data_IF_435417074174
#
_entry.id   IF_435417074174
#
_cell.length_a   1.000
_cell.length_b   1.000
_cell.length_c   1.000
_cell.angle_alpha   90.00
_cell.angle_beta   90.00
_cell.angle_gamma   90.00
#
_symmetry.space_group_name_H-M   'P 1'
#
loop_
_entity.id
_entity.type
_entity.pdbx_description
1 polymer ?
#
# COMPACT_ATOMS: atom_id res chain seq x y z
N UNK A 1 1.81 -59.39 30.08
CA UNK A 1 2.43 -59.37 28.69
C UNK A 1 1.27 -60.40 28.45
N UNK A 2 0.56 -59.84 27.21
CA UNK A 2 -0.55 -60.79 26.53
C UNK A 2 0.28 -60.99 25.39
N UNK A 3 0.60 -62.36 24.84
CA UNK A 3 1.50 -62.42 23.54
C UNK A 3 0.01 -62.97 22.67
N UNK A 4 0.14 -61.89 21.46
CA UNK A 4 -1.41 -62.50 20.60
C UNK A 4 -0.74 -63.13 19.45
N UNK A 5 -0.40 -64.29 19.36
CA UNK A 5 -0.36 -65.21 18.12
C UNK A 5 -1.75 -65.28 17.59
N UNK A 6 -1.30 -64.61 16.29
CA UNK A 6 -1.98 -64.83 14.91
C UNK A 6 -1.76 -65.59 13.94
N UNK A 7 -2.61 -66.48 13.38
CA UNK A 7 -2.41 -67.48 12.56
C UNK A 7 -2.54 -66.76 10.94
N UNK A 8 -1.26 -65.79 10.66
CA UNK A 8 -1.34 -65.31 9.14
C UNK A 8 -2.09 -65.75 7.73
N UNK A 9 -3.30 -66.03 7.37
CA UNK A 9 -3.59 -66.66 6.21
C UNK A 9 -3.25 -65.25 5.47
N UNK A 10 -2.99 -66.02 4.09
CA UNK A 10 -1.99 -65.01 3.05
C UNK A 10 -3.26 -64.00 2.41
N UNK A 11 -4.53 -64.66 2.44
CA UNK A 11 -5.58 -63.48 1.65
C UNK A 11 -6.00 -62.81 3.09
N UNK A 12 -5.71 -62.97 3.89
CA UNK A 12 -5.59 -61.55 5.62
C UNK A 12 -4.71 -60.84 4.83
N UNK A 13 -3.75 -61.35 4.74
CA UNK A 13 -2.25 -60.23 4.51
C UNK A 13 -2.45 -58.89 3.22
N UNK A 14 -3.00 -60.11 2.17
CA UNK A 14 -3.13 -58.96 0.95
C UNK A 14 -4.35 -57.74 1.58
N UNK A 15 -5.53 -58.47 2.26
CA UNK A 15 -6.48 -57.02 2.67
C UNK A 15 -5.92 -56.23 3.46
N UNK A 16 -4.72 -56.67 4.30
CA UNK A 16 -4.46 -55.45 5.75
C UNK A 16 -3.63 -54.73 4.45
N UNK A 17 -2.71 -55.32 3.41
CA UNK A 17 -1.99 -54.49 2.65
C UNK A 17 -2.56 -53.01 1.88
N UNK A 18 -3.82 -53.72 1.20
CA UNK A 18 -4.63 -52.29 1.00
C UNK A 18 -5.15 -51.92 2.19
N UNK A 19 -5.98 -51.78 2.88
CA UNK A 19 -6.39 -51.16 3.90
C UNK A 19 -5.26 -50.11 4.08
N UNK A 20 -4.01 -50.75 4.48
CA UNK A 20 -2.64 -50.04 4.58
C UNK A 20 -2.39 -48.78 3.85
N UNK A 21 -2.03 -49.18 2.36
CA UNK A 21 -2.12 -48.30 1.23
C UNK A 21 -3.31 -47.34 1.05
N UNK A 22 -4.72 -47.49 0.78
CA UNK A 22 -5.87 -46.35 1.18
C UNK A 22 -5.73 -45.78 2.39
N UNK A 23 -4.81 -45.86 3.47
CA UNK A 23 -4.44 -44.68 4.78
C UNK A 23 -3.54 -44.19 4.05
N UNK A 24 -2.89 -44.58 3.68
CA UNK A 24 -1.18 -44.18 3.41
C UNK A 24 -1.95 -42.63 2.22
N UNK A 25 -2.87 -42.91 1.49
CA UNK A 25 -3.17 -41.98 0.10
C UNK A 25 -4.25 -41.56 0.68
N UNK A 26 -4.77 -41.46 1.97
CA UNK A 26 -5.93 -40.56 2.60
C UNK A 26 -5.29 -39.87 3.64
N UNK A 27 -3.88 -40.14 4.13
CA UNK A 27 -2.87 -38.96 4.74
C UNK A 27 -2.35 -38.15 3.83
N UNK A 28 -1.86 -38.76 2.67
CA UNK A 28 -1.30 -37.91 1.58
C UNK A 28 -1.84 -36.54 1.20
N UNK A 29 -3.56 -37.16 0.87
CA UNK A 29 -4.15 -35.84 0.17
C UNK A 29 -4.62 -35.37 1.19
N UNK A 30 -4.40 -35.86 2.42
CA UNK A 30 -4.95 -34.59 3.62
C UNK A 30 -3.38 -33.64 4.08
N UNK A 31 -2.84 -34.25 3.77
CA UNK A 31 -0.99 -33.29 4.01
C UNK A 31 -0.61 -32.65 2.76
N UNK A 32 -0.92 -33.02 1.52
CA UNK A 32 -0.98 -32.70 0.14
C UNK A 32 -1.46 -31.16 -0.07
N UNK A 33 -2.96 -31.02 0.57
CA UNK A 33 -3.59 -29.92 0.30
C UNK A 33 -3.39 -29.01 1.08
N UNK A 34 -1.81 -29.28 2.88
CA UNK A 34 -1.79 -28.00 3.59
C UNK A 34 -0.82 -27.21 2.64
N UNK A 35 0.03 -27.71 1.80
CA UNK A 35 1.43 -26.49 1.18
C UNK A 35 0.71 -25.60 0.30
N UNK A 36 -0.50 -25.75 -0.03
CA UNK A 36 -0.96 -24.44 -1.17
C UNK A 36 -2.09 -23.41 -0.53
N UNK A 37 -2.46 -23.44 0.17
CA UNK A 37 -3.08 -22.89 0.68
C UNK A 37 -2.82 -20.88 1.94
N UNK A 38 -1.51 -21.28 2.14
CA UNK A 38 -0.81 -20.34 3.27
C UNK A 38 -1.06 -19.45 2.99
N UNK A 39 -0.94 -18.67 1.48
CA UNK A 39 -0.69 -17.24 1.41
C UNK A 39 -2.50 -16.51 1.45
N UNK A 40 -3.21 -17.44 0.34
CA UNK A 40 -4.73 -17.49 0.38
C UNK A 40 -5.37 -17.19 1.66
N UNK A 41 -4.97 -18.10 2.33
CA UNK A 41 -5.81 -18.06 3.80
C UNK A 41 -5.80 -17.01 4.88
N UNK A 42 -4.29 -16.94 5.13
CA UNK A 42 -3.82 -15.82 5.49
C UNK A 42 -4.48 -14.33 4.93
N UNK A 43 -4.22 -14.14 3.46
CA UNK A 43 -5.21 -12.69 3.03
C UNK A 43 -6.44 -12.91 3.15
N UNK A 44 -7.33 -13.92 3.32
CA UNK A 44 -8.81 -13.91 3.60
C UNK A 44 -9.02 -13.39 5.32
N UNK A 45 -8.30 -14.35 5.92
CA UNK A 45 -8.56 -14.21 7.53
C UNK A 45 -7.93 -12.77 7.76
N UNK A 46 -6.98 -12.11 7.32
CA UNK A 46 -6.76 -10.64 7.37
C UNK A 46 -7.49 -9.77 6.97
N UNK A 47 -8.27 -9.80 5.70
CA UNK A 47 -9.63 -8.98 5.02
C UNK A 47 -10.69 -9.00 6.03
N UNK A 48 -11.40 -9.93 6.85
CA UNK A 48 -11.91 -10.47 7.49
C UNK A 48 -11.32 -9.86 9.28
N UNK A 49 -10.40 -9.21 9.50
CA UNK A 49 -9.99 -9.06 10.70
C UNK A 49 -10.62 -8.09 11.34
N UNK A 50 -11.30 -8.29 12.70
CA UNK A 50 -12.07 -6.90 13.46
C UNK A 50 -11.07 -6.25 13.87
N UNK A 51 -11.17 -4.53 13.66
CA UNK A 51 -10.36 -3.61 14.13
C UNK A 51 -11.22 -2.73 14.88
N UNK A 52 -10.53 -2.84 16.34
CA UNK A 52 -11.51 -1.40 16.87
C UNK A 52 -10.46 -0.56 17.40
N UNK A 53 -9.37 -0.51 17.44
CA UNK A 53 -8.02 0.78 18.07
C UNK A 53 -6.99 1.14 16.88
N UNK A 54 -6.39 1.87 16.96
CA UNK A 54 -5.45 1.96 16.13
C UNK A 54 -4.09 1.17 16.02
N UNK A 55 -3.85 0.40 17.09
CA UNK A 55 -2.80 -0.32 17.37
C UNK A 55 -3.17 -1.85 16.30
N UNK A 56 -4.41 -2.31 16.51
CA UNK A 56 -4.72 -3.30 15.03
C UNK A 56 -4.85 -2.57 13.59
N UNK A 57 -5.34 -1.71 13.61
CA UNK A 57 -5.01 -0.94 12.46
C UNK A 57 -3.26 -0.81 11.74
N UNK A 58 -2.53 -0.35 12.59
CA UNK A 58 -0.94 -0.69 12.11
C UNK A 58 -1.01 -1.59 12.01
N UNK A 59 -1.36 -2.93 12.91
CA UNK A 59 -1.19 -4.74 13.15
C UNK A 59 -1.39 -4.96 11.58
N UNK A 60 -2.57 -4.73 11.27
CA UNK A 60 -3.57 -5.06 10.37
C UNK A 60 -2.16 -4.95 8.60
N UNK A 61 -1.73 -3.29 9.02
CA UNK A 61 -1.16 -2.78 7.72
C UNK A 61 0.07 -3.50 8.19
N UNK A 62 0.84 -3.90 9.23
CA UNK A 62 1.82 -4.95 9.43
C UNK A 62 2.14 -6.60 8.74
N UNK A 63 0.94 -7.01 8.98
CA UNK A 63 0.64 -8.29 8.87
C UNK A 63 0.60 -8.42 7.06
N UNK A 64 0.07 -7.14 6.52
CA UNK A 64 0.47 -7.52 5.02
C UNK A 64 2.24 -6.88 4.42
N UNK A 65 2.76 -6.53 5.07
CA UNK A 65 4.21 -6.17 4.92
C UNK A 65 4.17 -4.64 4.63
N UNK A 66 3.48 -3.82 5.01
CA UNK A 66 3.42 -2.10 5.24
C UNK A 66 4.36 -2.01 6.39
N UNK A 67 5.28 -1.23 6.41
CA UNK A 67 5.84 -0.57 7.59
C UNK A 67 4.95 0.92 7.84
N UNK A 68 4.30 1.72 8.53
CA UNK A 68 3.34 2.39 8.55
C UNK A 68 3.88 3.50 9.97
N UNK A 69 3.72 4.69 9.89
CA UNK A 69 3.68 5.44 11.21
C UNK A 69 2.83 4.73 12.02
N UNK A 70 2.86 5.16 13.47
CA UNK A 70 2.38 4.54 14.41
C UNK A 70 1.13 5.57 14.90
N UNK A 71 0.21 6.68 14.04
CA UNK A 71 -0.82 7.18 13.80
C UNK A 71 -0.94 7.15 13.14
N UNK A 72 -2.64 7.66 12.91
CA UNK A 72 -2.82 8.01 11.51
C UNK A 72 -2.83 9.20 11.33
N UNK A 73 -2.38 9.64 9.91
CA UNK A 73 -2.44 11.34 9.48
C UNK A 73 -3.64 12.12 9.51
N UNK A 74 -4.71 11.05 9.09
CA UNK A 74 -5.81 11.72 8.76
C UNK A 74 -7.13 10.37 9.20
N UNK A 75 -7.96 10.95 9.85
CA UNK A 75 -9.34 10.21 10.23
C UNK A 75 -10.17 11.40 9.98
N UNK A 76 -11.27 10.47 8.99
CA UNK A 76 -12.50 11.12 7.86
C UNK A 76 -13.31 10.11 7.24
N UNK A 77 -14.88 10.51 8.07
CA UNK A 77 -16.37 9.87 7.67
C UNK A 77 -16.02 10.09 6.40
N UNK A 78 -16.00 9.03 5.52
CA UNK A 78 -16.70 8.85 4.44
C UNK A 78 -18.48 8.01 4.00
N UNK A 79 -19.13 8.54 3.03
CA UNK A 79 -20.19 7.95 2.89
C UNK A 79 -19.76 6.99 1.43
N UNK A 80 -20.09 6.12 1.50
CA UNK A 80 -20.08 5.22 0.44
C UNK A 80 -21.17 5.33 -0.55
N UNK A 81 -21.13 5.74 -1.86
CA UNK A 81 -22.47 6.08 -2.55
C UNK A 81 -23.33 4.98 -3.04
N UNK A 82 -24.69 5.28 -2.92
CA UNK A 82 -25.79 3.95 -3.21
C UNK A 82 -25.23 3.67 -4.92
N UNK A 83 -25.12 4.61 -5.61
CA UNK A 83 -24.90 3.73 -7.55
C UNK A 83 -23.44 4.64 -7.07
N UNK A 84 -22.70 4.09 -8.09
CA UNK A 84 -21.34 3.83 -8.44
C UNK A 84 -20.77 4.34 -9.44
N UNK A 85 -20.72 5.89 -10.19
CA UNK A 85 -19.76 6.56 -11.48
C UNK A 85 -18.76 5.70 -11.91
N UNK A 86 -18.82 5.57 -12.62
CA UNK A 86 -17.41 5.09 -13.71
C UNK A 86 -16.48 4.79 -12.69
N UNK A 87 -16.18 6.61 -12.17
CA UNK A 87 -14.76 6.62 -11.29
C UNK A 87 -14.78 5.31 -9.84
N UNK A 88 -16.01 5.73 -9.80
CA UNK A 88 -16.18 4.75 -8.32
C UNK A 88 -16.03 3.01 -8.56
N UNK A 89 -16.60 2.85 -9.89
CA UNK A 89 -16.83 1.32 -10.27
C UNK A 89 -15.64 1.06 -10.19
N UNK A 90 -14.31 2.09 -10.91
CA UNK A 90 -12.84 1.31 -11.10
C UNK A 90 -12.49 1.15 -9.47
N UNK A 91 -12.48 2.15 -8.82
CA UNK A 91 -12.21 2.10 -7.71
C UNK A 91 -12.99 1.11 -6.84
N UNK A 92 -13.97 0.52 -7.14
CA UNK A 92 -14.34 -1.08 -6.29
C UNK A 92 -13.27 -1.78 -7.32
N UNK A 93 -13.15 -1.90 -8.13
CA UNK A 93 -12.67 -2.94 -8.83
C UNK A 93 -11.36 -3.26 -8.38
N UNK A 94 -10.55 -2.47 -7.65
CA UNK A 94 -8.79 -2.82 -7.02
C UNK A 94 -9.88 -2.92 -5.46
N UNK A 95 -10.59 -2.90 -4.79
CA UNK A 95 -11.41 -3.15 -3.91
C UNK A 95 -11.98 -5.03 -3.61
N UNK A 96 -12.72 -5.23 -5.04
CA UNK A 96 -13.16 -6.69 -5.10
C UNK A 96 -12.07 -7.82 -5.66
N UNK A 97 -10.66 -7.08 -6.30
CA UNK A 97 -9.29 -7.93 -6.68
C UNK A 97 -9.13 -8.25 -5.27
N UNK A 98 -9.16 -7.41 -4.42
CA UNK A 98 -8.45 -7.82 -2.79
C UNK A 98 -9.41 -8.98 -1.79
N UNK A 99 -10.55 -8.78 -2.42
CA UNK A 99 -12.17 -9.15 -1.91
C UNK A 99 -13.03 -8.53 -0.88
N UNK A 100 -12.47 -7.56 -1.08
CA UNK A 100 -14.16 -6.18 -0.42
C UNK A 100 -14.33 -5.98 -1.60
N UNK A 101 -16.47 -5.64 -1.09
CA UNK A 101 -17.13 -5.65 -2.51
C UNK A 101 -18.40 -3.74 -1.83
N UNK A 102 -17.28 -3.26 -2.28
CA UNK A 102 -18.03 -1.74 -1.40
C UNK A 102 -19.84 -1.45 -2.10
N UNK A 103 -20.32 -2.31 -2.91
CA UNK A 103 -21.35 -2.27 -3.33
C UNK A 103 -22.39 -2.80 -2.35
N UNK A 104 -21.86 -3.33 -1.66
CA UNK A 104 -23.00 -4.17 -0.23
C UNK A 104 -22.66 -3.14 0.72
N UNK A 105 -22.28 -1.89 0.77
CA UNK A 105 -22.18 -0.72 1.89
C UNK A 105 -22.70 0.23 1.18
N UNK A 106 -23.51 0.62 0.22
CA UNK A 106 -23.89 1.78 -0.42
C UNK A 106 -24.94 2.59 0.45
N UNK A 107 -24.90 3.51 0.56
CA UNK A 107 -25.41 5.06 1.34
C UNK A 107 -24.84 4.69 3.03
N UNK A 108 -23.61 4.04 3.11
CA UNK A 108 -23.68 3.55 4.77
C UNK A 108 -22.11 4.51 4.71
N UNK A 109 -22.19 5.31 6.39
CA UNK A 109 -21.18 5.57 6.84
C UNK A 109 -20.01 4.98 7.12
N UNK A 110 -18.72 5.25 6.82
CA UNK A 110 -17.68 4.03 7.16
C UNK A 110 -16.70 5.34 7.55
N UNK A 111 -15.85 4.61 7.88
CA UNK A 111 -14.51 5.62 8.56
C UNK A 111 -13.30 5.13 7.68
N UNK A 112 -12.38 6.39 6.96
CA UNK A 112 -11.48 5.92 6.52
C UNK A 112 -10.18 6.75 7.66
N UNK A 113 -9.34 5.62 7.48
CA UNK A 113 -8.13 5.98 8.24
C UNK A 113 -6.81 6.25 7.10
N UNK A 114 -5.84 7.43 7.86
CA UNK A 114 -5.03 7.14 6.48
C UNK A 114 -3.43 7.38 7.41
N UNK A 115 -2.76 6.06 6.58
CA UNK A 115 -1.14 6.35 7.43
C UNK A 115 0.10 6.41 6.14
N UNK A 116 0.62 7.01 7.06
CA UNK A 116 2.01 7.31 6.08
C UNK A 116 2.79 5.81 6.08
N UNK A 117 3.05 5.63 5.04
CA UNK A 117 3.88 4.29 4.71
C UNK A 117 5.57 5.01 4.44
N UNK A 118 6.39 3.63 5.03
CA UNK A 118 7.52 4.14 5.54
C UNK A 118 8.62 3.29 4.61
N UNK A 119 7.94 2.00 4.04
CA UNK A 119 8.55 1.07 3.20
C UNK A 119 8.60 0.47 1.79
N UNK A 120 7.65 1.96 1.21
CA UNK A 120 7.01 1.89 -0.37
C UNK A 120 8.52 1.72 -0.97
N UNK A 121 8.17 0.49 -2.30
CA UNK A 121 9.66 0.28 -2.62
C UNK A 121 10.18 1.31 -3.74
N UNK A 122 11.42 2.19 -4.05
CA UNK A 122 12.08 2.76 -4.97
C UNK A 122 11.11 3.87 -5.02
N UNK A 123 10.08 4.99 -3.95
CA UNK A 123 10.16 5.66 -4.16
C UNK A 123 9.94 6.71 -3.46
N UNK A 124 10.66 8.22 -3.39
CA UNK A 124 10.88 9.05 -1.94
C UNK A 124 9.26 9.76 -1.97
N UNK A 125 8.32 9.44 -2.97
CA UNK A 125 7.47 10.01 -2.80
C UNK A 125 6.15 9.85 -1.80
N UNK A 126 5.68 10.82 -1.02
CA UNK A 126 4.37 10.89 0.59
C UNK A 126 3.72 9.64 -0.12
N UNK A 127 3.62 8.06 -0.39
CA UNK A 127 2.69 7.52 -0.20
C UNK A 127 2.12 7.17 1.29
N UNK A 128 1.19 7.28 1.24
CA UNK A 128 -0.22 6.72 2.12
C UNK A 128 -1.26 5.23 1.93
N UNK A 129 -1.35 4.57 3.30
CA UNK A 129 -2.08 3.72 3.18
C UNK A 129 -3.63 4.05 3.83
N UNK A 130 -4.72 3.52 2.70
CA UNK A 130 -5.70 4.06 3.58
C UNK A 130 -6.61 2.62 3.83
N UNK A 131 -7.29 3.02 4.55
CA UNK A 131 -7.92 1.70 5.28
C UNK A 131 -9.02 1.93 5.46
N UNK A 132 -10.62 2.01 5.07
CA UNK A 132 -12.12 2.38 5.13
C UNK A 132 -12.88 0.82 6.31
N UNK A 133 -13.03 1.54 7.60
CA UNK A 133 -13.67 0.33 8.41
C UNK A 133 -15.19 1.21 8.74
N UNK A 134 -15.92 0.12 8.74
CA UNK A 134 -17.56 -0.37 9.27
C UNK A 134 -17.92 -1.14 10.01
N UNK A 135 -17.59 -0.68 11.39
CA UNK A 135 -18.71 -1.57 12.42
C UNK A 135 -17.26 -2.39 12.85
N UNK A 136 -16.01 -1.30 13.18
CA UNK A 136 -14.91 -2.62 13.21
C UNK A 136 -14.36 -3.60 12.06
N UNK A 137 -14.63 -3.53 10.91
CA UNK A 137 -14.08 -4.02 9.94
C UNK A 137 -13.99 -3.62 8.71
N UNK A 138 -12.53 -4.05 7.89
CA UNK A 138 -11.95 -3.37 7.03
C UNK A 138 -13.16 -3.93 5.71
N UNK A 139 -14.20 -2.60 5.37
CA UNK A 139 -14.49 -2.91 3.79
C UNK A 139 -13.87 -2.62 2.73
N UNK A 140 -12.61 -1.87 2.40
CA UNK A 140 -11.59 -1.39 1.79
C UNK A 140 -10.33 -1.28 1.76
N UNK A 141 -9.78 -1.46 1.33
CA UNK A 141 -7.85 -0.16 1.83
C UNK A 141 -7.25 -0.03 0.03
N UNK A 142 -6.26 0.53 0.19
CA UNK A 142 -5.27 0.64 -0.79
C UNK A 142 -4.09 1.77 -0.43
N UNK A 143 -2.81 1.80 -1.16
CA UNK A 143 -1.99 2.46 -0.89
C UNK A 143 -2.11 3.63 -2.21
N UNK A 144 -1.78 4.84 -1.84
CA UNK A 144 -1.96 5.43 -3.16
C UNK A 144 -0.68 6.68 -2.67
N UNK A 145 0.04 7.46 -3.51
CA UNK A 145 0.83 8.27 -3.68
C UNK A 145 0.06 9.76 -4.15
N UNK A 146 0.31 11.08 -3.34
CA UNK A 146 0.23 12.21 -3.58
C UNK A 146 0.77 13.49 -5.13
N UNK A 147 1.72 12.13 -5.47
CA UNK A 147 2.03 13.23 -6.81
C UNK A 147 1.49 13.30 -7.93
N UNK A 148 2.27 14.08 -9.03
CA UNK A 148 0.99 14.59 -10.47
C UNK A 148 1.24 12.93 -11.13
N UNK A 149 1.57 12.04 -10.79
CA UNK A 149 1.47 10.56 -11.39
C UNK A 149 1.76 9.95 -10.58
N UNK A 150 0.81 10.04 -9.69
CA UNK A 150 0.69 8.86 -8.59
C UNK A 150 -0.15 8.03 -8.86
N UNK A 151 -0.67 6.80 -7.92
CA UNK A 151 -1.35 5.88 -8.23
C UNK A 151 -2.08 5.50 -7.72
N UNK A 152 -2.98 4.35 -7.46
CA UNK A 152 -3.81 4.39 -6.44
C UNK A 152 -3.54 2.61 -6.95
N UNK A 153 -3.09 1.55 -5.69
CA UNK A 153 -3.19 0.46 -5.96
C UNK A 153 -3.84 -0.39 -4.69
N UNK A 154 -3.73 -1.85 -4.77
CA UNK A 154 -4.48 -2.50 -3.24
C UNK A 154 -3.58 -2.24 -2.45
N UNK A 155 -3.81 -3.21 -1.20
CA UNK A 155 -2.98 -3.59 0.14
C UNK A 155 -2.03 -4.19 -0.23
N UNK A 156 -2.56 -4.91 -1.08
CA UNK A 156 -1.17 -6.61 -1.09
C UNK A 156 -0.13 -5.37 -1.51
N UNK A 157 1.20 -5.83 -0.52
CA UNK A 157 2.33 -5.34 -0.98
C UNK A 157 2.76 -6.13 -2.08
N UNK A 158 3.81 -4.95 -2.83
CA UNK A 158 4.32 -5.20 -4.09
C UNK A 158 5.39 -6.10 -3.53
N UNK A 159 5.40 -7.37 -4.49
CA UNK A 159 6.62 -8.10 -4.77
C UNK A 159 7.75 -7.23 -5.32
N UNK A 160 8.83 -7.40 -4.61
CA UNK A 160 10.29 -6.92 -5.63
C UNK A 160 10.29 -7.31 -6.91
N UNK A 161 9.47 -6.86 -7.89
CA UNK A 161 9.98 -7.21 -8.99
C UNK A 161 11.57 -6.62 -9.31
N UNK A 162 12.64 -7.14 -9.66
CA UNK A 162 13.79 -6.47 -9.56
C UNK A 162 13.36 -5.17 -10.47
N UNK A 163 14.01 -4.00 -9.50
CA UNK A 163 13.52 -2.70 -10.22
C UNK A 163 12.74 -2.54 -11.68
N UNK A 164 11.80 -1.77 -12.05
CA UNK A 164 12.05 -1.22 -13.12
C UNK A 164 13.16 -0.46 -13.62
N UNK A 165 14.09 -1.28 -14.53
CA UNK A 165 14.85 -1.15 -15.01
C UNK A 165 14.65 0.76 -15.56
N UNK A 166 15.64 1.59 -15.02
CA UNK A 166 15.67 2.93 -15.92
C UNK A 166 15.53 3.17 -17.01
N UNK A 167 14.62 3.25 -17.87
CA UNK A 167 14.64 2.89 -19.63
C UNK A 167 15.27 4.41 -19.74
N UNK A 168 16.76 3.87 -20.43
CA UNK A 168 17.46 4.95 -20.62
C UNK A 168 17.01 6.08 -21.41
N UNK A 169 16.68 7.47 -20.72
CA UNK A 169 16.36 8.52 -21.51
C UNK A 169 17.32 8.39 -22.57
N UNK A 170 16.99 8.47 -23.69
CA UNK A 170 17.51 8.83 -25.14
C UNK A 170 17.78 9.98 -25.33
N UNK A 171 19.14 9.47 -25.07
CA UNK A 171 20.19 10.93 -25.47
C UNK A 171 20.31 11.63 -26.52
N UNK A 172 19.55 12.74 -26.45
CA UNK A 172 19.45 13.71 -27.63
C UNK A 172 20.74 13.84 -28.38
N UNK A 173 20.83 13.63 -29.60
CA UNK A 173 21.93 14.05 -30.59
C UNK A 173 22.93 15.25 -29.80
N UNK A 174 24.23 15.22 -30.06
CA UNK A 174 25.49 15.53 -29.62
C UNK A 174 25.41 16.14 -31.18
N UNK A 175 24.90 17.62 -31.19
CA UNK A 175 25.38 18.62 -32.59
C UNK A 175 26.79 19.16 -32.02
N UNK A 176 27.98 18.42 -33.17
CA UNK A 176 29.28 19.52 -32.70
C UNK A 176 28.99 21.09 -33.53
N UNK A 177 29.07 21.99 -32.76
CA UNK A 177 29.38 23.31 -33.46
C UNK A 177 30.74 23.79 -33.84
N UNK A 178 31.17 23.46 -35.00
CA UNK A 178 32.87 24.17 -35.41
C UNK A 178 32.28 25.73 -35.28
N UNK A 179 33.24 26.13 -35.18
CA UNK A 179 34.31 27.29 -34.87
C UNK A 179 34.05 28.36 -36.07
N UNK A 180 33.46 29.04 -36.87
CA UNK A 180 33.81 29.93 -37.62
C UNK A 180 33.45 31.79 -36.81
N UNK A 181 34.67 32.65 -36.98
CA UNK A 181 35.72 33.50 -36.59
C UNK A 181 34.39 34.91 -37.40
N UNK A 182 33.94 36.17 -36.76
CA UNK A 182 34.32 37.07 -37.62
C UNK A 182 34.15 37.83 -36.38
N UNK A 183 35.37 39.15 -36.58
CA UNK A 183 35.61 40.31 -36.00
C UNK A 183 34.05 41.69 -36.39
N UNK A 184 33.87 42.37 -35.20
CA UNK A 184 34.18 43.58 -35.76
C UNK A 184 33.94 44.37 -34.06
N UNK A 185 34.50 45.58 -34.00
CA UNK A 185 34.45 46.39 -33.09
C UNK A 185 33.56 47.53 -33.12
N UNK A 186 32.84 48.54 -32.58
CA UNK A 186 32.59 49.70 -31.99
C UNK A 186 31.96 49.89 -30.60
N UNK A 187 32.67 50.19 -29.43
CA UNK A 187 32.67 51.44 -29.20
C UNK A 187 31.90 52.30 -28.16
N UNK A 188 31.81 52.33 -27.41
CA UNK A 188 31.34 53.67 -26.45
C UNK A 188 29.63 53.24 -25.60
N UNK A 189 29.84 53.25 -24.17
CA UNK A 189 30.29 54.27 -23.25
C UNK A 189 30.09 53.63 -22.18
N UNK A 190 30.73 53.35 -20.39
CA UNK A 190 31.28 54.35 -19.72
C UNK A 190 30.31 55.31 -19.23
N UNK A 191 29.79 55.03 -17.80
CA UNK A 191 30.37 54.90 -16.24
C UNK A 191 29.05 55.16 -15.56
N UNK A 192 29.58 54.10 -14.28
CA UNK A 192 28.73 53.38 -13.08
C UNK A 192 28.38 54.46 -12.22
N UNK A 193 27.94 53.60 -10.90
CA UNK A 193 27.40 54.16 -9.81
C UNK A 193 25.97 54.19 -9.23
N UNK A 194 25.74 53.76 -7.86
CA UNK A 194 26.08 53.22 -6.66
C UNK A 194 25.15 53.06 -6.04
N UNK A 195 25.59 52.24 -4.85
CA UNK A 195 25.16 51.85 -3.36
C UNK A 195 23.98 52.93 -2.93
N UNK A 196 22.73 52.24 -1.81
CA UNK A 196 22.49 53.00 -0.94
C UNK A 196 21.97 51.62 0.07
N UNK A 197 22.65 51.32 0.84
CA UNK A 197 21.94 50.12 2.17
C UNK A 197 21.00 51.29 2.72
N UNK A 198 20.70 50.04 4.12
CA UNK A 198 20.32 50.81 5.75
C UNK A 198 19.09 51.85 5.57
N UNK A 199 18.07 51.84 6.20
CA UNK A 199 17.73 51.14 7.58
C UNK A 199 16.73 51.18 8.28
N UNK A 200 16.50 50.51 9.35
CA UNK A 200 15.45 50.93 10.60
C UNK A 200 14.02 49.36 10.25
N UNK A 201 13.91 49.42 11.09
CA UNK A 201 13.76 49.13 12.96
C UNK A 201 12.52 49.08 13.15
N UNK A 202 11.78 48.11 14.12
CA UNK A 202 10.70 48.05 15.35
C UNK A 202 9.18 48.84 14.57
N UNK A 203 8.48 47.75 14.84
CA UNK A 203 7.11 48.15 15.53
C UNK A 203 7.02 47.04 16.79
N UNK A 204 7.14 47.07 18.21
CA UNK A 204 6.48 47.15 18.94
C UNK A 204 5.35 47.48 19.20
N UNK A 205 4.38 47.05 19.97
CA UNK A 205 4.00 46.19 21.05
C UNK A 205 2.23 45.70 20.91
N UNK A 206 1.92 44.97 21.98
CA UNK A 206 0.85 44.70 22.63
C UNK A 206 -0.24 45.42 22.86
N UNK A 207 -1.51 45.55 22.80
CA UNK A 207 -2.15 45.00 24.50
C UNK A 207 -3.58 44.00 23.81
N UNK A 208 -3.52 43.42 24.81
CA UNK A 208 -4.98 42.84 25.21
C UNK A 208 -5.66 43.25 26.00
N UNK A 209 -7.62 42.46 25.49
CA UNK A 209 -8.21 42.93 26.49
C UNK A 209 -9.26 43.87 26.81
N UNK A 210 -10.62 44.15 26.29
CA UNK A 210 -11.42 43.88 27.08
C UNK A 210 -12.87 43.44 26.61
N UNK A 211 -13.80 42.93 27.03
CA UNK A 211 -14.87 42.41 26.54
C UNK A 211 -15.66 42.48 27.86
N UNK A 212 -16.91 43.11 27.44
CA UNK A 212 -18.02 43.71 29.11
C UNK A 212 -18.83 44.76 28.07
N UNK A 213 -20.08 44.40 28.70
CA UNK A 213 -20.98 43.72 28.68
C UNK A 213 -21.79 43.59 27.97
#
# INVERSE_FOLDING_TARGET
MFVFTTKFNRKKAVIAVIVLAVILIAVVMIAGSADRADTNSKETAALSAVVKNNDQRVKYLNSLGWEVEKKALEEQKVVIPRNFSDVYKKYNEIQLAQGFDLSKYGGIEATRYTYQVLNYPNCDSNVVADIIIYRNRIIAGDVQSNAMDGFMVGLKYPKPAASPSAEPVPTADVIPNEAATNDNAAKSDVVPQEALTSDTLASEEEIEAANAP
#
